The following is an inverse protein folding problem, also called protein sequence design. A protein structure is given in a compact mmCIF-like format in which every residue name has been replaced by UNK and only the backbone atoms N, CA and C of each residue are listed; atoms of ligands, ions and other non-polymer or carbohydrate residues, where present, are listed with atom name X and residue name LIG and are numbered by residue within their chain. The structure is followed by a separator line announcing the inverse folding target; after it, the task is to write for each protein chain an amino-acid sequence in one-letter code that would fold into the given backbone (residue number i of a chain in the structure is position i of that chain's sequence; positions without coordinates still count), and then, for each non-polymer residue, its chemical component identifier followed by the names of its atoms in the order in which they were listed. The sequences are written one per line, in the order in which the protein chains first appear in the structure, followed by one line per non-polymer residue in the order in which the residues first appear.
data_IF_395298672361
#
_entry.id   IF_395298672361
#
_cell.length_a   1.000
_cell.length_b   1.000
_cell.length_c   1.000
_cell.angle_alpha   90.00
_cell.angle_beta   90.00
_cell.angle_gamma   90.00
#
_symmetry.space_group_name_H-M   'P 1'
#
loop_
_entity.id
_entity.type
_entity.pdbx_description
1 polymer ?
#
# COMPACT_ATOMS: atom_id res chain seq x y z
N UNK A 1 26.26 -24.48 -13.45
CA UNK A 1 24.94 -24.03 -13.04
C UNK A 1 24.29 -23.05 -13.80
N UNK A 2 23.32 -23.85 -14.74
CA UNK A 2 22.32 -22.60 -15.30
C UNK A 2 21.53 -21.99 -14.56
N UNK A 3 21.46 -20.71 -14.90
CA UNK A 3 21.41 -19.50 -14.08
C UNK A 3 19.58 -19.82 -14.81
N UNK A 4 18.48 -19.55 -14.05
CA UNK A 4 17.23 -19.58 -13.95
C UNK A 4 17.07 -18.47 -15.17
N UNK A 5 17.31 -18.29 -16.83
CA UNK A 5 16.89 -17.68 -17.70
C UNK A 5 15.14 -17.10 -17.59
N UNK A 6 14.57 -17.68 -17.43
CA UNK A 6 12.88 -17.97 -17.08
C UNK A 6 12.18 -17.13 -16.32
N UNK A 7 12.55 -16.78 -15.23
CA UNK A 7 12.02 -15.96 -13.93
C UNK A 7 11.44 -14.79 -15.48
N UNK A 8 9.73 -14.74 -15.38
CA UNK A 8 9.52 -13.83 -15.86
C UNK A 8 9.96 -12.40 -14.74
N UNK A 9 10.27 -11.05 -15.32
CA UNK A 9 10.69 -10.34 -13.91
C UNK A 9 9.27 -9.31 -14.15
N UNK A 10 8.47 -10.40 -13.18
CA UNK A 10 7.46 -9.72 -12.43
C UNK A 10 7.35 -10.32 -11.05
N UNK A 11 6.59 -9.11 -10.31
CA UNK A 11 6.55 -9.32 -8.89
C UNK A 11 5.90 -10.57 -8.50
N UNK A 12 6.48 -11.57 -7.52
CA UNK A 12 6.14 -12.80 -7.49
C UNK A 12 6.09 -12.38 -5.65
N UNK A 13 5.27 -13.26 -4.89
CA UNK A 13 4.95 -13.67 -3.78
C UNK A 13 5.39 -15.29 -3.66
N UNK A 14 6.07 -15.38 -2.66
CA UNK A 14 7.12 -16.39 -2.05
C UNK A 14 6.70 -16.55 -0.35
N UNK A 15 6.17 -17.98 -0.25
CA UNK A 15 6.41 -18.79 1.39
C UNK A 15 7.57 -18.45 1.59
N UNK A 16 8.43 -18.76 3.39
CA UNK A 16 9.34 -19.04 4.02
C UNK A 16 10.20 -20.50 3.11
N UNK A 17 9.65 -21.38 2.26
CA UNK A 17 9.62 -22.29 1.74
C UNK A 17 9.65 -22.37 0.38
N UNK A 18 9.93 -21.25 -0.15
CA UNK A 18 10.20 -20.62 -1.79
C UNK A 18 9.21 -20.71 -2.50
N UNK A 19 8.02 -21.70 -2.15
CA UNK A 19 6.75 -21.98 -3.03
C UNK A 19 6.14 -20.59 -3.34
N UNK A 20 5.13 -20.85 -4.13
CA UNK A 20 4.05 -19.20 -4.76
C UNK A 20 3.68 -19.51 -3.81
N UNK A 21 3.00 -18.47 -3.05
CA UNK A 21 1.81 -17.74 -2.70
C UNK A 21 0.90 -17.59 -3.21
N UNK A 22 -0.80 -17.78 -2.98
CA UNK A 22 -1.72 -17.16 -3.72
C UNK A 22 -2.63 -16.53 -3.01
N UNK A 23 -3.17 -15.05 -3.07
CA UNK A 23 -3.92 -14.00 -2.18
C UNK A 23 -5.59 -14.79 -2.17
N UNK A 24 -6.02 -15.10 -1.30
CA UNK A 24 -7.77 -15.60 -1.22
C UNK A 24 -8.23 -14.58 -2.69
N UNK A 25 -8.89 -15.45 -3.23
CA UNK A 25 -9.91 -14.14 -4.19
C UNK A 25 -10.97 -13.58 -3.56
N UNK A 26 -11.09 -12.20 -3.33
CA UNK A 26 -12.12 -11.64 -2.43
C UNK A 26 -12.14 -10.98 -1.59
N UNK A 27 -11.02 -11.46 -0.75
CA UNK A 27 -10.17 -11.01 0.68
C UNK A 27 -9.77 -9.65 0.49
N UNK A 28 -9.83 -8.63 1.28
CA UNK A 28 -9.31 -7.55 1.22
C UNK A 28 -7.81 -7.49 0.93
N UNK A 29 -7.38 -6.38 0.66
CA UNK A 29 -5.68 -6.16 0.57
C UNK A 29 -5.15 -5.02 1.40
N UNK A 30 -4.34 -4.47 2.17
CA UNK A 30 -4.06 -2.97 2.49
C UNK A 30 -2.44 -3.28 2.13
N UNK A 31 -2.48 -1.75 1.74
CA UNK A 31 -1.00 -1.56 1.19
C UNK A 31 -0.48 -0.06 1.63
N UNK A 32 0.07 0.23 2.49
CA UNK A 32 1.06 1.29 3.03
C UNK A 32 1.44 1.66 1.95
N UNK A 33 1.13 3.35 1.97
CA UNK A 33 2.58 3.81 1.13
C UNK A 33 3.51 4.44 1.59
N UNK A 34 4.66 4.82 0.97
CA UNK A 34 5.50 5.73 1.37
C UNK A 34 5.38 6.92 1.48
N UNK A 35 4.65 7.56 3.07
CA UNK A 35 4.01 9.46 2.68
C UNK A 35 4.83 9.42 4.03
N UNK A 36 4.37 11.37 4.20
CA UNK A 36 4.51 12.01 5.19
C UNK A 36 4.65 11.50 6.89
N UNK A 37 6.17 11.56 7.13
CA UNK A 37 6.47 10.48 8.30
C UNK A 37 6.02 9.11 8.27
N UNK A 38 5.79 8.25 7.65
CA UNK A 38 5.95 6.78 7.52
C UNK A 38 4.77 6.18 7.99
N UNK A 39 3.45 7.20 8.21
CA UNK A 39 2.37 6.83 8.85
C UNK A 39 1.71 5.72 8.57
N UNK A 40 1.46 5.76 7.84
CA UNK A 40 0.44 4.14 7.23
C UNK A 40 1.36 2.79 7.85
N UNK A 41 2.69 3.26 6.99
CA UNK A 41 3.62 2.12 7.26
C UNK A 41 3.54 1.53 8.78
N UNK A 42 3.90 2.51 9.79
CA UNK A 42 4.14 2.30 10.94
C UNK A 42 2.14 1.93 11.69
N UNK A 43 1.56 2.60 10.68
CA UNK A 43 -0.24 1.67 11.39
C UNK A 43 -0.62 0.36 10.96
N UNK A 44 0.36 0.10 10.28
CA UNK A 44 0.26 -1.23 9.93
C UNK A 44 1.10 -2.08 10.49
N UNK A 45 2.25 -1.52 10.64
CA UNK A 45 3.48 -2.32 12.08
C UNK A 45 2.10 -2.12 13.08
N UNK A 46 2.18 -1.61 13.55
CA UNK A 46 1.45 -1.39 14.44
C UNK A 46 0.25 -2.74 14.98
N UNK A 47 -0.43 -2.31 13.66
CA UNK A 47 -1.78 -3.37 13.30
C UNK A 47 -1.37 -5.13 13.29
N UNK A 48 -0.25 -5.46 13.12
CA UNK A 48 0.52 -6.67 12.75
C UNK A 48 0.89 -7.14 14.03
N UNK A 49 1.72 -6.49 14.76
CA UNK A 49 2.41 -6.41 16.39
C UNK A 49 1.26 -6.56 16.97
N UNK A 50 0.14 -5.59 17.35
CA UNK A 50 -0.94 -6.09 18.02
C UNK A 50 -1.44 -7.21 18.06
N UNK A 51 -2.05 -7.55 17.16
CA UNK A 51 -2.76 -8.59 16.70
C UNK A 51 -1.83 -10.05 16.86
N UNK A 52 -0.66 -9.77 16.61
CA UNK A 52 0.21 -11.31 16.41
C UNK A 52 0.18 -11.97 15.50
N UNK A 53 -0.22 -11.14 13.92
CA UNK A 53 -0.34 -11.63 12.60
C UNK A 53 1.06 -11.88 12.30
N UNK A 54 0.98 -13.44 11.55
CA UNK A 54 1.92 -13.70 11.45
C UNK A 54 2.37 -13.60 9.63
N UNK A 55 3.65 -13.55 9.17
CA UNK A 55 4.22 -13.02 7.82
C UNK A 55 3.49 -14.84 6.97
N UNK A 56 2.88 -14.29 5.96
CA UNK A 56 2.83 -15.75 5.30
C UNK A 56 3.37 -15.49 3.76
N UNK A 57 4.34 -14.64 3.53
CA UNK A 57 5.23 -14.63 2.50
C UNK A 57 5.92 -12.79 2.41
N UNK A 58 7.00 -13.62 1.45
CA UNK A 58 7.67 -12.40 1.32
C UNK A 58 7.81 -12.11 -0.52
N UNK A 59 7.49 -10.82 -1.12
CA UNK A 59 7.30 -10.07 -2.43
C UNK A 59 8.74 -10.34 -3.02
N UNK A 60 8.88 -10.88 -3.78
CA UNK A 60 10.39 -10.72 -4.55
C UNK A 60 9.40 -9.79 -5.96
N UNK A 61 10.90 -8.63 -6.26
CA UNK A 61 10.31 -8.09 -7.55
C UNK A 61 11.83 -7.35 -7.67
N UNK A 62 12.44 -7.50 -9.17
CA UNK A 62 13.67 -6.98 -9.45
C UNK A 62 13.59 -5.35 -9.49
N UNK A 63 12.37 -4.54 -9.18
CA UNK A 63 12.71 -3.26 -9.08
C UNK A 63 12.23 -2.71 -8.09
N UNK A 64 12.47 -3.72 -7.08
CA UNK A 64 12.79 -3.27 -5.89
C UNK A 64 14.37 -3.17 -4.87
N UNK A 65 14.56 -2.69 -4.01
CA UNK A 65 15.17 -2.86 -3.31
C UNK A 65 15.78 -4.00 -2.76
N UNK A 66 16.82 -5.46 -3.52
CA UNK A 66 17.14 -6.06 -2.33
C UNK A 66 17.73 -6.14 -0.83
N UNK A 67 16.42 -6.03 0.00
CA UNK A 67 17.59 -5.80 1.74
C UNK A 67 17.13 -7.07 2.33
N UNK A 68 17.74 -7.70 3.36
CA UNK A 68 17.08 -8.44 4.73
C UNK A 68 17.83 -7.73 5.88
N UNK A 69 17.06 -7.99 6.77
CA UNK A 69 17.18 -7.79 8.15
C UNK A 69 16.78 -7.99 9.09
N UNK A 70 16.83 -7.64 10.10
CA UNK A 70 16.62 -8.60 11.61
C UNK A 70 14.70 -8.05 12.09
N UNK A 71 14.11 -9.26 11.81
CA UNK A 71 12.21 -9.34 12.21
C UNK A 71 12.60 -8.50 13.75
N UNK A 72 11.48 -8.09 13.70
CA UNK A 72 10.50 -7.39 14.68
C UNK A 72 10.56 -8.26 16.16
N UNK A 73 10.59 -9.75 16.18
CA UNK A 73 10.63 -10.66 17.09
C UNK A 73 11.44 -11.76 17.05
N UNK A 74 12.50 -12.02 17.70
CA UNK A 74 13.01 -13.41 17.62
C UNK A 74 14.20 -13.30 16.63
N UNK A 75 14.79 -14.46 16.39
CA UNK A 75 15.82 -14.25 15.70
C UNK A 75 15.07 -14.18 14.00
N UNK A 76 13.77 -14.15 13.77
CA UNK A 76 13.52 -13.19 12.28
C UNK A 76 13.73 -12.98 11.01
N UNK A 77 13.85 -13.03 9.75
CA UNK A 77 14.75 -12.57 8.91
C UNK A 77 13.52 -11.40 8.51
N UNK A 78 13.74 -10.31 8.34
CA UNK A 78 13.03 -9.92 7.75
C UNK A 78 13.24 -9.06 6.39
N UNK A 79 11.84 -8.97 5.22
CA UNK A 79 12.40 -8.78 3.70
C UNK A 79 12.19 -7.22 3.24
N UNK A 80 12.50 -6.74 2.07
CA UNK A 80 12.44 -5.77 1.47
C UNK A 80 10.66 -5.71 1.16
N UNK A 81 9.75 -6.73 1.06
CA UNK A 81 8.18 -6.37 1.45
C UNK A 81 7.56 -7.78 1.63
N UNK A 82 6.57 -7.79 2.69
CA UNK A 82 6.05 -8.60 3.47
C UNK A 82 4.92 -9.12 3.21
N UNK A 83 4.15 -10.11 3.49
CA UNK A 83 3.16 -10.23 3.00
C UNK A 83 2.14 -11.16 4.38
N UNK A 84 1.02 -10.04 5.12
CA UNK A 84 0.97 -10.68 6.54
C UNK A 84 -1.07 -11.03 6.04
N UNK A 85 -1.03 -12.67 7.10
CA UNK A 85 -2.66 -12.53 6.75
C UNK A 85 -2.93 -12.75 8.15
N UNK A 86 -4.16 -11.53 8.07
CA UNK A 86 -5.02 -10.61 9.14
C UNK A 86 -6.06 -11.36 9.92
N UNK A 87 -5.86 -12.19 10.00
CA UNK A 87 -6.78 -13.20 10.66
C UNK A 87 -7.85 -14.12 9.61
N UNK A 88 -7.81 -13.93 8.30
CA UNK A 88 -8.44 -15.14 7.20
C UNK A 88 -9.68 -13.64 6.55
N UNK A 89 -9.21 -12.66 7.53
CA UNK A 89 -9.90 -11.74 6.64
C UNK A 89 -9.65 -11.07 5.70
N UNK A 90 -8.11 -10.58 5.36
CA UNK A 90 -7.41 -9.78 4.47
C UNK A 90 -6.17 -9.97 4.65
N UNK A 91 -5.27 -9.06 3.28
CA UNK A 91 -3.77 -9.24 3.92
C UNK A 91 -3.52 -7.66 4.18
N UNK A 92 -2.14 -7.63 4.90
CA UNK A 92 -0.92 -6.61 4.18
C UNK A 92 -0.02 -6.89 3.80
N UNK A 93 0.03 -5.78 2.71
CA UNK A 93 1.69 -5.94 2.02
C UNK A 93 1.91 -4.74 2.53
N UNK A 94 3.54 -4.99 3.40
CA UNK A 94 4.41 -4.26 4.01
C UNK A 94 5.88 -3.85 3.32
N UNK A 95 5.94 -2.95 2.44
CA UNK A 95 6.93 -2.74 2.13
C UNK A 95 7.81 -1.84 2.81
N UNK A 96 9.45 -2.86 3.38
CA UNK A 96 10.49 -2.45 3.93
C UNK A 96 11.40 -1.67 3.38
N UNK A 97 11.38 -1.78 1.94
CA UNK A 97 12.41 -1.27 0.78
C UNK A 97 11.60 -0.33 0.41
N UNK A 98 12.50 1.04 -0.35
CA UNK A 98 11.67 1.58 -1.16
C UNK A 98 11.96 0.58 -3.06
N UNK A 99 11.64 1.34 -3.94
CA UNK A 99 11.88 1.05 -4.87
C UNK A 99 13.55 1.35 -5.65
N UNK A 100 13.91 0.30 -6.36
CA UNK A 100 15.11 1.20 -7.12
C UNK A 100 15.20 1.93 -7.57
N UNK A 101 16.13 2.60 -7.23
CA UNK A 101 16.76 4.04 -8.03
C UNK A 101 15.82 4.09 -9.50
N UNK A 102 15.11 4.46 -9.76
CA UNK A 102 14.77 5.17 -11.32
C UNK A 102 13.59 4.20 -11.56
N UNK A 103 13.36 3.23 -10.66
CA UNK A 103 12.26 1.83 -10.80
C UNK A 103 10.86 1.87 -10.07
N UNK A 104 10.64 3.22 -9.49
CA UNK A 104 9.64 3.58 -8.92
C UNK A 104 7.98 3.21 -9.52
N UNK A 105 8.02 3.60 -11.02
CA UNK A 105 6.97 3.35 -11.52
C UNK A 105 6.50 2.16 -12.20
N UNK A 106 8.05 1.33 -12.67
CA UNK A 106 8.09 -0.02 -12.66
C UNK A 106 7.55 -0.89 -11.41
N UNK A 107 7.49 -0.95 -10.45
CA UNK A 107 7.66 -1.66 -9.00
C UNK A 107 6.13 -1.17 -8.46
N UNK A 108 5.57 -0.10 -9.53
CA UNK A 108 3.84 0.32 -8.93
C UNK A 108 3.17 -0.43 -9.68
N UNK A 109 3.70 -0.34 -11.24
CA UNK A 109 2.64 -1.63 -12.20
C UNK A 109 3.02 -3.04 -11.75
N UNK A 110 4.38 -3.18 -11.39
CA UNK A 110 4.10 -5.06 -11.24
C UNK A 110 3.19 -5.07 -10.18
N UNK A 111 3.23 -4.55 -8.72
CA UNK A 111 2.28 -4.52 -7.61
C UNK A 111 1.25 -4.49 -8.17
N UNK A 112 0.20 -3.65 -9.32
CA UNK A 112 -0.79 -3.65 -9.72
C UNK A 112 -1.04 -4.92 -10.65
N UNK A 113 -0.22 -5.37 -11.23
CA UNK A 113 -0.44 -6.50 -12.01
C UNK A 113 -0.60 -7.52 -11.13
N UNK A 114 0.58 -7.35 -9.95
CA UNK A 114 0.51 -8.81 -8.87
C UNK A 114 -1.20 -8.64 -8.16
N UNK A 115 -1.41 -7.77 -7.72
CA UNK A 115 -3.10 -7.55 -7.46
C UNK A 115 -3.66 -7.79 -8.03
N UNK A 116 -4.16 -7.42 -9.60
CA UNK A 116 -4.88 -7.95 -10.45
C UNK A 116 -5.20 -9.48 -10.88
N UNK A 117 -3.98 -10.23 -10.84
CA UNK A 117 -3.82 -11.16 -11.20
C UNK A 117 -3.86 -12.60 -9.98
N UNK A 118 -4.25 -11.90 -8.97
CA UNK A 118 -4.63 -12.43 -7.86
C UNK A 118 -6.40 -12.50 -7.18
N UNK A 119 -7.14 -11.67 -8.04
CA UNK A 119 -8.16 -10.96 -7.94
C UNK A 119 -8.55 -11.25 -6.96
N UNK A 120 -8.09 -10.43 -5.42
CA UNK A 120 -8.20 -9.83 -4.46
C UNK A 120 -9.81 -8.78 -4.74
N UNK A 121 -10.06 -8.54 -3.67
CA UNK A 121 -11.39 -8.00 -3.30
C UNK A 121 -11.46 -6.14 -3.25
N UNK A 122 -11.39 -5.97 -2.21
CA UNK A 122 -11.19 -4.50 -2.05
C UNK A 122 -9.60 -4.36 -1.85
N UNK A 123 -8.77 -2.95 -2.13
CA UNK A 123 -7.44 -2.65 -2.11
C UNK A 123 -7.63 -1.58 -1.01
N UNK A 124 -7.14 -1.49 -0.18
CA UNK A 124 -6.76 -0.36 0.76
C UNK A 124 -5.57 0.32 0.45
N UNK A 125 -5.04 1.36 0.12
CA UNK A 125 -3.85 2.11 -0.07
C UNK A 125 -4.68 2.99 1.32
N UNK A 126 -3.11 2.97 2.15
CA UNK A 126 -3.28 3.94 3.63
C UNK A 126 -1.88 4.44 2.99
N UNK A 127 -2.29 5.78 3.29
CA UNK A 127 -1.63 7.00 3.60
C UNK A 127 -1.13 8.25 4.23
N UNK A 128 -0.45 9.58 4.20
CA UNK A 128 -0.33 10.70 5.16
C UNK A 128 -0.23 11.90 4.45
N UNK A 129 -0.14 12.86 5.23
CA UNK A 129 0.15 14.28 4.24
C UNK A 129 0.91 15.00 5.14
N UNK A 130 0.67 16.15 4.90
CA UNK A 130 0.77 17.20 6.34
C UNK A 130 0.00 17.89 6.59
N UNK A 131 0.03 18.33 8.26
CA UNK A 131 -0.88 18.80 9.17
C UNK A 131 -1.13 20.27 9.10
N UNK A 132 0.09 20.99 8.46
CA UNK A 132 -0.25 22.21 8.23
C UNK A 132 -0.82 22.79 6.63
N UNK A 133 -0.74 21.75 5.98
CA UNK A 133 -2.21 21.70 4.78
C UNK A 133 -3.48 21.47 4.68
N UNK A 134 -4.00 21.61 6.03
CA UNK A 134 -5.52 21.39 6.46
C UNK A 134 -5.95 22.61 5.87
N UNK A 135 -7.24 22.77 5.25
CA UNK A 135 -8.42 23.78 5.31
C UNK A 135 -8.96 24.28 6.05
N UNK A 136 -9.14 25.15 6.22
CA UNK A 136 -10.20 25.85 7.89
C UNK A 136 -11.56 24.71 7.75
N UNK A 137 -12.11 24.47 7.00
CA UNK A 137 -13.27 23.19 6.95
C UNK A 137 -12.24 22.08 7.81
N UNK A 138 -11.55 21.28 7.54
CA UNK A 138 -10.68 20.38 8.27
C UNK A 138 -10.69 20.77 9.55
N UNK A 139 -10.23 21.69 10.21
CA UNK A 139 -9.76 22.22 12.04
C UNK A 139 -10.96 22.32 12.30
N UNK A 140 -11.98 22.41 11.97
CA UNK A 140 -13.16 22.04 13.40
C UNK A 140 -13.32 20.72 13.11
N UNK A 141 -13.11 19.43 11.92
CA UNK A 141 -13.79 18.28 12.04
C UNK A 141 -13.39 17.49 13.24
N UNK A 142 -14.32 16.45 13.14
CA UNK A 142 -14.11 15.21 14.51
C UNK A 142 -12.90 14.35 14.06
N UNK A 143 -12.78 14.22 12.74
CA UNK A 143 -12.56 13.31 12.43
C UNK A 143 -10.79 13.95 11.56
N UNK A 144 -9.70 13.08 11.85
CA UNK A 144 -8.52 13.27 11.34
C UNK A 144 -8.11 12.59 9.99
N UNK A 145 -9.02 11.19 9.68
CA UNK A 145 -8.92 10.79 8.62
C UNK A 145 -9.71 10.66 8.05
N UNK A 146 -9.77 11.06 6.40
CA UNK A 146 -10.02 11.10 4.97
C UNK A 146 -10.41 10.17 4.33
N UNK A 147 -11.29 10.05 3.22
CA UNK A 147 -11.18 8.30 2.50
C UNK A 147 -11.69 9.18 1.10
N UNK A 148 -10.83 8.07 0.07
CA UNK A 148 -11.33 8.88 -1.15
C UNK A 148 -11.57 6.87 -2.24
N UNK A 149 -13.04 6.75 -2.89
CA UNK A 149 -13.05 5.77 -3.67
C UNK A 149 -13.08 5.68 -4.70
N UNK A 150 -12.61 4.57 -5.62
CA UNK A 150 -13.63 4.32 -6.99
C UNK A 150 -14.22 3.68 -7.34
N UNK A 151 -15.09 4.33 -8.33
CA UNK A 151 -16.55 3.65 -8.70
C UNK A 151 -16.56 2.31 -8.91
N UNK A 152 -17.00 1.38 -8.56
CA UNK A 152 -18.32 1.44 -7.39
C UNK A 152 -18.04 1.19 -5.96
N UNK A 153 -17.20 1.96 -5.47
CA UNK A 153 -16.73 0.81 -3.61
C UNK A 153 -18.47 2.06 -2.90
N UNK A 154 -19.29 2.33 -3.25
CA UNK A 154 -20.40 2.83 -3.07
C UNK A 154 -20.90 2.57 -1.90
N UNK A 155 -20.96 1.17 -1.08
CA UNK A 155 -21.13 0.98 -0.04
C UNK A 155 -20.11 0.71 0.87
N UNK A 156 -18.72 0.72 0.92
CA UNK A 156 -17.91 1.00 1.55
C UNK A 156 -17.95 2.68 1.93
N UNK A 157 -18.12 3.40 0.68
CA UNK A 157 -18.06 5.01 1.00
C UNK A 157 -19.24 5.20 2.06
N UNK A 158 -20.70 4.60 1.78
CA UNK A 158 -21.92 4.63 2.96
C UNK A 158 -21.45 3.99 4.58
N UNK A 159 -20.70 3.08 4.69
CA UNK A 159 -19.99 2.32 5.39
C UNK A 159 -18.88 3.54 6.30
N UNK A 160 -18.48 4.27 5.91
CA UNK A 160 -17.22 5.02 6.15
C UNK A 160 -17.73 6.66 6.69
N UNK A 161 -19.10 7.21 6.09
CA UNK A 161 -19.39 8.27 6.23
C UNK A 161 -20.45 7.97 7.93
N UNK A 162 -20.64 6.97 7.67
CA UNK A 162 -22.05 6.48 9.08
C UNK A 162 -20.97 6.71 9.91
N UNK A 163 -19.42 6.42 9.82
CA UNK A 163 -18.50 6.04 10.88
C UNK A 163 -17.66 7.63 11.25
N UNK A 164 -18.26 8.29 10.89
CA UNK A 164 -17.35 10.17 10.91
C UNK A 164 -16.64 10.56 9.92
N UNK A 165 -15.85 9.60 9.11
CA UNK A 165 -15.14 9.25 8.01
C UNK A 165 -15.41 10.47 6.84
N UNK A 166 -15.11 11.70 6.91
CA UNK A 166 -15.63 12.57 5.86
C UNK A 166 -14.73 11.61 4.20
N UNK A 167 -15.50 11.86 3.20
CA UNK A 167 -14.85 11.92 1.82
C UNK A 167 -13.79 13.25 1.64
N UNK A 168 -12.43 13.00 1.01
CA UNK A 168 -11.36 13.85 1.10
C UNK A 168 -12.00 14.75 0.24
N UNK A 169 -11.57 15.93 0.33
CA UNK A 169 -12.99 17.06 -0.32
C UNK A 169 -11.74 17.41 -1.98
N UNK A 170 -12.50 17.57 -2.87
CA UNK A 170 -12.19 17.29 -4.13
C UNK A 170 -11.71 16.46 -4.81
N UNK A 171 -11.83 14.51 -3.87
CA UNK A 171 -11.70 13.38 -3.96
C UNK A 171 -13.01 13.04 -4.40
N UNK A 172 -13.70 13.35 -5.55
CA UNK A 172 -14.86 12.78 -5.70
C UNK A 172 -15.10 12.00 -7.27
N UNK A 173 -15.37 11.32 -7.65
CA UNK A 173 -15.68 10.83 -9.13
C UNK A 173 -14.70 11.57 -9.96
N UNK A 174 -14.96 12.81 -10.24
CA UNK A 174 -14.55 14.09 -11.63
C UNK A 174 -13.01 13.96 -10.88
N UNK A 175 -12.89 14.61 -9.49
CA UNK A 175 -11.47 14.84 -8.97
C UNK A 175 -10.17 13.76 -9.29
N UNK A 176 -10.81 12.85 -9.10
CA UNK A 176 -9.66 11.43 -9.71
C UNK A 176 -9.32 11.15 -10.83
N UNK A 177 -10.13 11.44 -12.10
CA UNK A 177 -9.33 11.65 -13.29
C UNK A 177 -8.41 12.97 -13.46
N UNK A 178 -9.06 13.75 -13.21
CA UNK A 178 -7.28 14.65 -13.16
C UNK A 178 -6.85 15.07 -12.56
N UNK A 179 -6.64 14.52 -11.34
CA UNK A 179 -5.53 14.14 -10.33
C UNK A 179 -5.06 12.49 -10.56
N UNK A 180 -5.56 11.88 -11.55
CA UNK A 180 -4.27 10.73 -12.03
C UNK A 180 -3.78 11.28 -13.03
N UNK A 181 -4.92 12.20 -14.20
CA UNK A 181 -3.77 13.04 -15.36
C UNK A 181 -2.47 13.45 -14.45
N UNK A 182 -2.60 14.71 -13.73
CA UNK A 182 -1.94 15.16 -13.44
C UNK A 182 -0.59 14.52 -12.54
N UNK A 183 -1.24 12.87 -12.00
CA UNK A 183 -0.15 12.49 -11.72
C UNK A 183 0.86 11.46 -12.76
N UNK A 184 0.02 11.08 -13.71
CA UNK A 184 0.53 10.30 -15.06
C UNK A 184 1.73 11.58 -14.98
N UNK A 185 1.35 12.90 -15.70
CA UNK A 185 2.22 13.65 -16.14
C UNK A 185 3.35 14.00 -14.93
N UNK A 186 3.10 13.81 -13.92
CA UNK A 186 4.49 14.25 -12.54
C UNK A 186 5.19 13.19 -12.57
N UNK A 187 4.90 11.59 -13.17
CA UNK A 187 5.97 10.49 -13.05
C UNK A 187 6.40 10.45 -14.32
N UNK A 188 6.01 11.27 -15.75
CA UNK A 188 6.63 11.15 -16.71
C UNK A 188 7.71 12.62 -16.87
N UNK A 189 7.44 13.39 -16.21
CA UNK A 189 8.36 14.56 -16.31
C UNK A 189 9.41 14.61 -14.99
N UNK A 190 9.44 13.35 -14.46
CA UNK A 190 10.86 13.00 -13.36
C UNK A 190 10.64 13.82 -12.46
N UNK A 191 9.76 14.99 -12.35
CA UNK A 191 9.57 16.11 -11.56
C UNK A 191 9.23 15.80 -9.98
N UNK A 192 8.60 14.46 -9.53
CA UNK A 192 8.18 13.79 -8.18
C UNK A 192 9.05 13.09 -8.03
N UNK A 193 9.31 13.58 -6.58
CA UNK A 193 10.04 12.41 -5.57
C UNK A 193 8.64 11.53 -5.03
N UNK A 194 8.11 10.48 -5.36
CA UNK A 194 7.92 9.63 -4.32
C UNK A 194 5.44 10.44 -4.80
N UNK A 195 5.17 8.93 -5.29
CA UNK A 195 3.85 9.18 -5.14
C UNK A 195 3.22 9.26 -3.75
N UNK A 196 2.30 10.22 -3.42
CA UNK A 196 2.30 10.19 -2.41
C UNK A 196 0.58 10.56 -2.27
N UNK A 197 -0.38 9.73 -1.81
CA UNK A 197 -1.67 9.94 -1.57
C UNK A 197 -2.31 9.39 -0.50
N UNK A 198 -2.83 10.20 0.31
CA UNK A 198 -4.18 10.57 1.28
C UNK A 198 -4.03 9.79 3.13
N UNK A 199 -2.96 10.83 3.78
CA UNK A 199 -3.61 11.64 5.30
C UNK A 199 -3.89 10.69 6.31
N UNK A 200 -3.13 10.64 7.53
CA UNK A 200 -3.71 10.43 9.07
C UNK A 200 -2.26 11.38 8.89
N UNK A 201 -2.50 12.02 10.01
CA UNK A 201 -1.31 13.27 10.39
C UNK A 201 -1.37 13.63 11.73
N UNK A 202 0.15 13.23 12.47
CA UNK A 202 0.31 13.49 13.69
C UNK A 202 1.04 15.13 13.90
N UNK A 203 1.11 15.30 15.24
CA UNK A 203 1.67 17.14 15.91
C UNK A 203 2.87 17.53 15.49
#
# INVERSE_FOLDING_TARGET
MKLVEDAQDNMDILSESGQPVKLTKGRWLMVPTVSVGNVPQLAVDLLVNTRGDEIVGHVMDSNMVPVCGNGGSGYSISTGCELFDLGGKGYALLPRAPPAPGRAAAAAKDLADLIQSHGVGEIFLLASSYAGGRRDAQLGDSSRLRYMVTTPALKLSEGLRSRGIPVMEGGGEKGWVEDLQQIEKDMNDGTSGAPAFIASQRR
#
